data_IF_331409202017
#
_entry.id   IF_331409202017
#
_cell.length_a   1.000
_cell.length_b   1.000
_cell.length_c   1.000
_cell.angle_alpha   90.00
_cell.angle_beta   90.00
_cell.angle_gamma   90.00
#
_symmetry.space_group_name_H-M   'P 1'
#
loop_
_entity.id
_entity.type
_entity.pdbx_description
1 polymer ?
#
# COMPACT_ATOMS: atom_id res chain seq x y z
N UNK A 1 3.94 21.24 -32.01
CA UNK A 1 3.72 19.80 -32.13
C UNK A 1 3.19 19.34 -30.98
N UNK A 2 3.41 19.91 -29.15
CA UNK A 2 2.65 19.43 -28.21
C UNK A 2 1.47 19.60 -27.92
N UNK A 3 0.52 21.06 -28.57
CA UNK A 3 -1.05 20.86 -28.21
C UNK A 3 -1.47 20.05 -28.71
N UNK A 4 -1.45 19.77 -30.32
CA UNK A 4 -2.31 18.73 -30.93
C UNK A 4 -2.25 17.09 -29.95
N UNK A 5 -1.21 16.92 -29.42
CA UNK A 5 -0.78 15.97 -28.30
C UNK A 5 -1.69 15.77 -27.27
N UNK A 6 -1.93 16.89 -26.45
CA UNK A 6 -2.61 17.05 -25.48
C UNK A 6 -3.90 17.17 -25.51
N UNK A 7 -4.13 17.60 -26.76
CA UNK A 7 -5.91 17.21 -26.97
C UNK A 7 -6.99 16.16 -27.04
N UNK A 8 -5.67 15.71 -27.48
CA UNK A 8 -6.35 13.67 -27.82
C UNK A 8 -5.99 13.15 -26.98
N UNK A 9 -5.31 13.10 -25.82
CA UNK A 9 -5.07 12.85 -24.78
C UNK A 9 -6.16 12.54 -23.67
N UNK A 10 -6.69 14.48 -23.73
CA UNK A 10 -7.74 14.62 -22.72
C UNK A 10 -9.09 14.12 -23.22
N UNK A 11 -9.12 13.84 -24.79
CA UNK A 11 -10.49 12.83 -24.99
C UNK A 11 -10.22 11.33 -24.65
N UNK A 12 -9.16 10.89 -24.24
CA UNK A 12 -9.19 8.97 -23.72
C UNK A 12 -9.90 9.45 -21.95
N UNK A 13 -9.70 10.61 -21.64
CA UNK A 13 -10.07 10.93 -20.10
C UNK A 13 -11.93 11.61 -20.06
N UNK A 14 -12.78 10.93 -19.33
CA UNK A 14 -14.00 11.12 -19.99
C UNK A 14 -14.74 12.16 -18.61
N UNK A 15 -16.10 12.25 -18.10
CA UNK A 15 -16.29 13.32 -17.41
C UNK A 15 -16.43 12.64 -15.99
N UNK A 16 -16.46 11.69 -15.40
CA UNK A 16 -15.62 10.97 -14.01
C UNK A 16 -14.50 11.84 -13.78
N UNK A 17 -13.52 11.43 -14.67
CA UNK A 17 -12.25 12.07 -14.54
C UNK A 17 -12.09 13.49 -13.78
N UNK A 18 -12.82 14.47 -14.79
CA UNK A 18 -12.71 15.84 -14.94
C UNK A 18 -13.70 15.95 -13.92
N UNK A 19 -14.75 15.41 -13.20
CA UNK A 19 -15.45 15.98 -12.34
C UNK A 19 -14.38 15.62 -10.81
N UNK A 20 -14.00 14.10 -10.93
CA UNK A 20 -12.57 14.02 -9.67
C UNK A 20 -12.11 14.84 -9.67
N UNK A 21 -11.36 15.19 -10.16
CA UNK A 21 -10.11 16.07 -10.86
C UNK A 21 -10.04 17.35 -10.21
N UNK A 22 -11.78 18.33 -10.40
CA UNK A 22 -12.03 19.36 -10.07
C UNK A 22 -13.07 19.09 -8.50
N UNK A 23 -13.19 18.11 -7.90
CA UNK A 23 -13.34 17.53 -6.41
C UNK A 23 -12.64 17.84 -5.51
N UNK A 24 -10.85 16.95 -6.40
CA UNK A 24 -9.96 16.64 -5.10
C UNK A 24 -9.28 18.76 -4.99
N UNK A 25 -9.45 19.41 -6.59
CA UNK A 25 -8.78 20.48 -6.59
C UNK A 25 -9.84 21.19 -5.31
N UNK A 26 -11.09 21.82 -5.40
CA UNK A 26 -11.71 21.91 -4.19
C UNK A 26 -11.21 21.44 -2.73
N UNK A 27 -11.46 20.39 -2.53
CA UNK A 27 -11.02 19.38 -1.25
C UNK A 27 -9.54 19.68 -0.52
N UNK A 28 -8.78 20.70 -1.40
CA UNK A 28 -7.43 20.87 -0.67
C UNK A 28 -7.57 22.37 0.04
N UNK A 29 -8.45 22.74 -0.53
CA UNK A 29 -8.99 23.97 -0.18
C UNK A 29 -10.11 24.58 1.08
N UNK A 30 -10.60 23.13 1.29
CA UNK A 30 -11.74 22.71 2.58
C UNK A 30 -11.06 23.33 3.98
N UNK A 31 -11.99 23.72 4.58
CA UNK A 31 -11.53 23.63 6.18
C UNK A 31 -12.14 22.30 6.64
N UNK A 32 -10.95 21.68 8.15
CA UNK A 32 -12.11 21.00 8.48
C UNK A 32 -13.15 20.72 9.13
N UNK A 33 -13.75 21.35 9.10
CA UNK A 33 -15.21 21.45 9.23
C UNK A 33 -16.11 21.03 7.90
N UNK A 34 -15.91 21.57 6.74
CA UNK A 34 -16.21 21.41 5.15
C UNK A 34 -15.92 20.00 5.23
N UNK A 35 -14.64 19.26 5.56
CA UNK A 35 -13.97 17.72 5.12
C UNK A 35 -15.30 17.13 6.16
N UNK A 36 -15.73 17.35 7.31
CA UNK A 36 -16.15 16.89 8.32
C UNK A 36 -17.78 16.31 7.64
N UNK A 37 -18.09 17.17 7.32
CA UNK A 37 -19.57 17.77 7.15
C UNK A 37 -19.74 17.18 5.42
N UNK A 38 -18.72 16.98 4.20
CA UNK A 38 -19.03 16.07 3.44
C UNK A 38 -18.65 14.54 3.48
N UNK A 39 -17.71 14.28 4.79
CA UNK A 39 -17.99 13.03 5.02
C UNK A 39 -19.03 12.75 5.59
N UNK A 40 -19.38 13.45 6.97
CA UNK A 40 -20.34 12.46 7.71
C UNK A 40 -21.44 12.76 6.39
N UNK A 41 -22.16 13.47 5.93
CA UNK A 41 -23.14 13.60 5.23
C UNK A 41 -23.42 11.96 4.07
N UNK A 42 -22.14 11.81 3.78
CA UNK A 42 -21.92 10.16 2.83
C UNK A 42 -21.96 9.15 3.46
N UNK A 43 -21.08 9.14 4.81
CA UNK A 43 -20.53 7.85 5.59
C UNK A 43 -22.31 7.58 6.06
N UNK A 44 -22.98 8.64 6.64
CA UNK A 44 -23.88 8.10 7.30
C UNK A 44 -25.35 7.81 6.45
N UNK A 45 -25.35 7.97 4.84
CA UNK A 45 -26.00 7.65 4.09
C UNK A 45 -25.56 5.79 3.87
N UNK A 46 -24.13 5.30 3.64
CA UNK A 46 -24.00 4.10 3.83
C UNK A 46 -24.73 3.36 4.74
N UNK A 47 -24.15 4.07 5.90
CA UNK A 47 -24.67 3.38 7.56
C UNK A 47 -26.33 2.74 7.59
N UNK A 48 -27.06 3.74 7.44
CA UNK A 48 -28.59 3.76 6.91
C UNK A 48 -28.60 2.66 5.61
N UNK A 49 -28.22 2.24 4.76
CA UNK A 49 -28.14 1.55 4.01
C UNK A 49 -27.49 0.00 4.32
N UNK A 50 -26.91 -0.15 4.73
CA UNK A 50 -25.73 -1.40 4.66
C UNK A 50 -25.43 -1.91 6.60
N UNK A 51 -25.74 -0.90 7.45
CA UNK A 51 -25.66 -1.05 8.66
C UNK A 51 -24.10 -0.19 9.09
N UNK A 52 -24.13 -0.40 10.45
CA UNK A 52 -23.15 0.27 11.15
C UNK A 52 -22.16 -0.85 11.61
N UNK A 53 -22.06 -1.92 11.79
CA UNK A 53 -20.94 -2.94 12.13
C UNK A 53 -19.77 -3.30 11.08
N UNK A 54 -18.59 -3.23 11.53
CA UNK A 54 -17.32 -3.49 10.69
C UNK A 54 -17.53 -4.66 10.37
N UNK A 55 -17.40 -4.59 9.00
CA UNK A 55 -16.89 -5.66 7.95
C UNK A 55 -15.79 -6.21 7.40
N UNK A 56 -15.43 -7.70 7.06
CA UNK A 56 -14.58 -8.50 6.93
C UNK A 56 -14.34 -8.64 5.48
N UNK A 57 -13.74 -9.46 5.39
CA UNK A 57 -13.57 -10.18 3.86
C UNK A 57 -14.62 -11.31 3.80
N UNK A 58 -15.02 -12.24 4.55
CA UNK A 58 -15.86 -13.13 4.93
C UNK A 58 -17.25 -12.35 4.72
N UNK A 59 -17.77 -11.35 5.43
CA UNK A 59 -18.67 -10.84 5.32
C UNK A 59 -19.05 -10.68 3.62
N UNK A 60 -17.83 -10.09 2.78
CA UNK A 60 -18.50 -10.04 1.17
C UNK A 60 -18.54 -11.50 0.41
N UNK A 61 -17.87 -12.30 1.18
CA UNK A 61 -17.58 -13.87 0.42
C UNK A 61 -19.08 -14.44 0.34
N UNK A 62 -20.15 -14.01 1.84
CA UNK A 62 -20.96 -14.39 1.64
C UNK A 62 -21.94 -13.74 1.64
N UNK A 63 -22.22 -12.73 1.38
CA UNK A 63 -23.30 -11.94 1.56
C UNK A 63 -23.17 -10.77 0.28
N UNK A 64 -22.22 -11.15 -0.57
CA UNK A 64 -21.89 -10.09 -1.55
C UNK A 64 -23.17 -9.10 -2.56
N UNK A 65 -24.23 -9.77 -2.73
CA UNK A 65 -25.68 -9.40 -3.37
C UNK A 65 -26.07 -8.08 -2.35
N UNK A 66 -25.53 -8.38 -0.69
CA UNK A 66 -26.49 -7.13 -0.08
C UNK A 66 -25.35 -5.84 0.05
N UNK A 67 -24.13 -6.47 -0.57
CA UNK A 67 -22.99 -4.70 -0.61
C UNK A 67 -23.53 -4.71 -2.16
N UNK A 68 -23.73 -5.35 -3.08
CA UNK A 68 -23.21 -5.18 -4.47
C UNK A 68 -24.76 -3.73 -5.30
N UNK A 69 -24.34 -2.72 -5.68
CA UNK A 69 -24.79 -1.93 -5.66
C UNK A 69 -25.19 -1.20 -7.42
N UNK A 70 -26.37 -1.50 -8.16
CA UNK A 70 -26.27 -0.93 -9.44
C UNK A 70 -25.16 -1.94 -10.34
N UNK A 71 -25.77 -3.13 -10.21
CA UNK A 71 -24.63 -4.05 -11.40
C UNK A 71 -25.11 -4.52 -12.41
N UNK A 72 -24.52 -3.85 -13.30
CA UNK A 72 -24.91 -3.50 -14.48
C UNK A 72 -23.90 -4.44 -15.56
N UNK A 73 -24.53 -5.91 -15.91
CA UNK A 73 -22.76 -6.28 -16.82
C UNK A 73 -22.04 -5.85 -18.00
N UNK A 74 -22.59 -4.55 -18.48
CA UNK A 74 -22.05 -4.31 -19.55
C UNK A 74 -20.80 -2.87 -18.71
N UNK A 75 -21.53 -2.30 -17.71
CA UNK A 75 -20.87 -1.68 -16.40
C UNK A 75 -20.20 -1.51 -15.73
N UNK A 76 -19.58 -3.11 -15.28
CA UNK A 76 -19.18 -3.50 -14.04
C UNK A 76 -18.51 -4.60 -14.34
N UNK A 77 -17.11 -4.94 -13.72
CA UNK A 77 -16.45 -5.95 -13.67
C UNK A 77 -16.13 -6.65 -12.24
N UNK A 78 -16.03 -8.10 -12.37
CA UNK A 78 -15.34 -8.96 -10.97
C UNK A 78 -14.20 -8.65 -11.53
N UNK A 79 -13.54 -8.68 -9.87
CA UNK A 79 -12.21 -7.99 -9.85
C UNK A 79 -11.79 -8.92 -8.39
N UNK A 80 -11.05 -9.69 -8.57
CA UNK A 80 -10.13 -10.18 -7.56
C UNK A 80 -9.35 -9.46 -6.51
N UNK A 81 -9.47 -9.61 -5.31
CA UNK A 81 -8.17 -9.39 -4.44
C UNK A 81 -6.95 -9.97 -4.67
N UNK A 82 -5.94 -10.04 -4.51
CA UNK A 82 -4.41 -10.23 -4.17
C UNK A 82 -4.00 -10.46 -2.69
N UNK A 83 -5.32 -11.70 -2.45
CA UNK A 83 -5.18 -12.12 -0.88
C UNK A 83 -3.63 -12.62 -0.70
N UNK A 84 -2.84 -12.43 0.03
CA UNK A 84 -1.42 -12.90 1.01
C UNK A 84 -1.89 -13.74 1.86
N UNK A 85 -2.80 -13.94 2.26
CA UNK A 85 -3.93 -14.48 3.60
C UNK A 85 -4.61 -15.79 3.15
N UNK A 86 -5.38 -16.09 1.78
CA UNK A 86 -6.05 -16.98 1.66
C UNK A 86 -6.54 -17.00 0.07
N UNK A 87 -8.26 -17.01 0.00
CA UNK A 87 -8.43 -17.77 -1.27
C UNK A 87 -8.60 -15.60 -1.69
N UNK A 88 -8.79 -15.34 -3.02
CA UNK A 88 -9.22 -14.25 -3.19
C UNK A 88 -10.60 -13.84 -3.13
N UNK A 89 -10.80 -12.74 -2.71
CA UNK A 89 -12.42 -12.11 -2.58
C UNK A 89 -12.50 -11.84 -4.21
N UNK A 90 -13.66 -11.91 -4.77
CA UNK A 90 -14.51 -11.26 -5.73
C UNK A 90 -15.43 -10.76 -5.46
N UNK A 91 -15.25 -9.54 -6.47
CA UNK A 91 -16.81 -8.72 -5.95
C UNK A 91 -16.17 -7.71 -7.42
N UNK A 92 -17.61 -6.95 -7.41
CA UNK A 92 -18.20 -6.29 -8.30
C UNK A 92 -17.45 -4.63 -8.59
N UNK A 93 -16.97 -4.25 -9.31
CA UNK A 93 -16.42 -3.06 -9.65
C UNK A 93 -17.07 -2.08 -10.88
N UNK A 94 -17.20 -0.85 -10.89
CA UNK A 94 -17.57 -0.38 -11.84
C UNK A 94 -16.75 -0.08 -13.04
N UNK A 95 -16.66 -0.44 -14.34
CA UNK A 95 -15.83 -0.75 -15.40
C UNK A 95 -15.24 0.54 -15.80
N UNK A 96 -16.19 1.69 -16.08
CA UNK A 96 -15.30 2.57 -16.54
C UNK A 96 -15.57 4.06 -15.97
N UNK A 97 -16.37 4.38 -14.91
CA UNK A 97 -16.20 5.75 -14.28
C UNK A 97 -15.21 5.59 -13.23
N UNK A 98 -15.29 4.38 -12.41
CA UNK A 98 -14.16 4.21 -11.73
C UNK A 98 -12.74 4.29 -12.06
N UNK A 99 -12.69 3.61 -13.19
CA UNK A 99 -11.40 3.93 -13.83
C UNK A 99 -10.44 5.24 -13.80
N UNK A 100 -11.72 5.83 -14.16
CA UNK A 100 -11.75 7.40 -14.07
C UNK A 100 -11.37 8.43 -13.34
N UNK A 101 -12.29 7.87 -12.15
CA UNK A 101 -12.03 8.29 -10.51
C UNK A 101 -10.49 7.79 -10.38
N UNK A 102 -10.16 6.14 -10.50
CA UNK A 102 -8.93 5.79 -9.91
C UNK A 102 -7.72 7.13 -10.43
N UNK A 103 -7.92 7.37 -11.86
CA UNK A 103 -7.16 8.19 -12.63
C UNK A 103 -6.68 9.52 -12.33
N UNK A 104 -7.73 9.87 -11.80
CA UNK A 104 -8.09 11.60 -11.63
C UNK A 104 -6.87 11.31 -9.84
N UNK A 105 -7.46 10.60 -9.11
CA UNK A 105 -6.73 10.61 -7.89
C UNK A 105 -5.09 10.21 -7.85
N UNK A 106 -5.07 9.22 -8.98
CA UNK A 106 -3.51 8.37 -9.20
C UNK A 106 -2.78 9.27 -10.25
N UNK A 107 -3.27 10.25 -10.68
CA UNK A 107 -2.35 11.44 -11.44
C UNK A 107 -1.95 12.84 -10.62
N UNK A 108 -3.14 12.73 -9.56
CA UNK A 108 -3.02 13.91 -8.37
C UNK A 108 -1.91 13.36 -7.15
N UNK A 109 -1.67 12.31 -7.22
CA UNK A 109 -0.49 11.86 -6.20
C UNK A 109 0.48 11.56 -7.31
N UNK A 110 0.80 11.08 -8.76
CA UNK A 110 1.67 11.23 -9.18
C UNK A 110 2.26 12.63 -9.83
N UNK A 111 1.83 13.62 -9.63
CA UNK A 111 1.96 14.92 -9.71
C UNK A 111 3.28 15.53 -8.58
N UNK A 112 3.24 14.57 -7.40
CA UNK A 112 3.97 14.81 -6.87
C UNK A 112 5.65 15.10 -7.18
N UNK A 113 5.61 13.76 -8.08
CA UNK A 113 7.08 13.82 -8.55
C UNK A 113 7.18 14.29 -9.90
N UNK A 114 6.15 15.47 -10.54
CA UNK A 114 6.24 15.89 -11.35
C UNK A 114 5.63 15.44 -12.89
N UNK A 115 4.55 14.07 -12.82
CA UNK A 115 3.72 13.56 -13.66
C UNK A 115 2.70 14.33 -14.31
N UNK A 116 2.63 14.53 -15.30
CA UNK A 116 1.16 14.81 -15.89
C UNK A 116 0.68 13.64 -16.64
N UNK A 117 -0.79 13.64 -17.17
CA UNK A 117 -1.34 12.77 -17.61
C UNK A 117 -0.83 12.25 -19.14
N UNK A 118 -0.47 11.34 -19.13
CA UNK A 118 -0.45 10.07 -20.11
C UNK A 118 1.54 10.68 -20.61
N UNK A 119 2.03 11.17 -19.34
CA UNK A 119 3.58 10.80 -19.64
C UNK A 119 3.99 9.47 -19.65
N UNK A 120 5.73 9.59 -20.52
CA UNK A 120 5.76 8.15 -20.72
C UNK A 120 6.12 7.58 -19.31
N UNK A 121 5.86 6.49 -19.04
CA UNK A 121 6.10 5.36 -18.01
C UNK A 121 6.95 3.86 -18.31
N UNK A 122 7.76 3.30 -17.61
CA UNK A 122 8.67 2.68 -17.25
C UNK A 122 7.77 1.66 -16.13
N UNK A 123 7.34 0.63 -16.56
CA UNK A 123 6.48 -0.15 -15.54
C UNK A 123 7.59 -1.64 -15.33
N UNK A 124 8.31 -1.59 -13.59
CA UNK A 124 8.71 -2.53 -13.76
C UNK A 124 8.21 -3.43 -12.77
N UNK A 125 6.78 -3.51 -12.59
CA UNK A 125 6.37 -4.68 -11.40
C UNK A 125 5.01 -4.71 -12.46
N UNK A 126 4.65 -6.00 -10.98
CA UNK A 126 3.51 -6.94 -11.80
C UNK A 126 3.75 -7.50 -12.86
N UNK A 127 2.76 -8.81 -13.16
CA UNK A 127 2.75 -9.03 -14.50
C UNK A 127 2.58 -8.70 -15.57
N UNK A 128 3.22 -8.99 -16.80
CA UNK A 128 3.33 -8.60 -17.95
C UNK A 128 2.59 -9.63 -19.39
N UNK A 129 1.76 -9.01 -20.00
CA UNK A 129 1.56 -10.14 -20.90
C UNK A 129 2.96 -10.50 -21.90
N UNK A 130 3.22 -11.86 -21.99
CA UNK A 130 4.30 -12.18 -22.79
C UNK A 130 5.51 -11.57 -22.80
N UNK A 131 6.66 -11.66 -23.11
CA UNK A 131 8.29 -11.25 -23.56
C UNK A 131 8.89 -10.28 -22.19
N UNK A 132 9.96 -9.46 -22.67
CA UNK A 132 10.75 -9.08 -21.75
C UNK A 132 9.85 -7.69 -21.80
N UNK A 133 9.43 -6.97 -22.92
CA UNK A 133 8.97 -5.88 -22.98
C UNK A 133 7.95 -5.60 -23.48
N UNK A 134 6.90 -5.24 -23.34
CA UNK A 134 5.45 -4.89 -23.58
C UNK A 134 4.98 -3.14 -23.57
N UNK A 135 4.78 -3.16 -25.18
CA UNK A 135 4.16 -1.52 -24.97
C UNK A 135 2.85 -1.30 -24.89
N UNK A 136 1.89 -0.44 -23.79
CA UNK A 136 0.57 -0.35 -23.80
C UNK A 136 0.43 1.21 -24.97
N UNK A 137 0.06 0.89 -25.53
CA UNK A 137 -0.19 2.24 -26.48
C UNK A 137 -1.01 3.17 -25.62
N UNK A 138 -2.27 2.50 -25.36
CA UNK A 138 -3.54 3.59 -24.82
C UNK A 138 -3.19 4.35 -23.67
N UNK A 139 -1.97 3.52 -22.49
CA UNK A 139 -1.38 4.23 -21.06
C UNK A 139 -0.45 4.91 -21.60
N UNK A 140 0.47 4.84 -22.50
CA UNK A 140 1.75 5.28 -22.57
C UNK A 140 2.46 4.53 -21.61
N UNK A 141 2.67 3.26 -21.56
CA UNK A 141 3.36 2.48 -20.58
C UNK A 141 4.43 1.47 -21.67
N UNK A 142 5.55 1.82 -21.24
CA UNK A 142 6.22 0.10 -21.65
C UNK A 142 6.00 -0.50 -19.88
N UNK A 143 5.89 -1.73 -19.92
CA UNK A 143 6.32 -2.57 -19.28
C UNK A 143 7.17 -3.89 -19.30
N UNK A 144 7.85 -3.93 -18.25
CA UNK A 144 9.06 -4.77 -18.22
C UNK A 144 9.17 -5.88 -17.40
N UNK A 145 9.66 -6.82 -17.75
CA UNK A 145 9.49 -8.17 -16.77
C UNK A 145 10.41 -8.14 -15.82
N UNK A 146 9.80 -8.42 -14.73
CA UNK A 146 10.83 -8.89 -13.49
C UNK A 146 11.66 -10.03 -13.29
N UNK A 147 10.98 -10.63 -14.34
CA UNK A 147 11.90 -12.08 -14.41
C UNK A 147 13.08 -11.62 -15.78
N UNK A 148 13.30 -11.12 -16.13
CA UNK A 148 14.91 -10.95 -16.96
C UNK A 148 15.99 -11.67 -16.09
N UNK A 149 16.72 -12.24 -16.32
CA UNK A 149 17.57 -12.67 -15.63
C UNK A 149 19.09 -13.40 -16.20
N UNK A 150 18.55 -13.48 -17.72
CA UNK A 150 19.61 -14.00 -18.81
C UNK A 150 20.73 -12.68 -19.18
N UNK A 151 21.90 -12.59 -19.33
CA UNK A 151 22.80 -11.34 -19.59
C UNK A 151 22.49 -11.27 -21.06
N UNK A 152 21.78 -12.05 -21.60
CA UNK A 152 21.74 -11.50 -23.06
C UNK A 152 20.58 -10.41 -22.85
N UNK A 153 19.21 -11.10 -22.21
CA UNK A 153 18.04 -9.94 -22.29
C UNK A 153 18.45 -8.38 -20.77
N UNK A 154 19.31 -8.96 -20.31
CA UNK A 154 19.67 -7.47 -19.67
C UNK A 154 20.49 -6.67 -20.35
N UNK A 155 21.43 -7.31 -21.27
CA UNK A 155 21.59 -6.62 -22.38
C UNK A 155 21.08 -5.89 -23.71
N UNK A 156 20.08 -6.70 -23.42
CA UNK A 156 18.84 -5.64 -24.58
C UNK A 156 18.28 -4.31 -24.07
N UNK A 157 17.63 -4.85 -22.50
CA UNK A 157 16.95 -3.96 -22.04
C UNK A 157 18.03 -2.51 -21.67
N UNK A 158 19.40 -3.35 -21.44
CA UNK A 158 20.24 -1.76 -21.01
C UNK A 158 20.44 -0.65 -22.26
N UNK A 159 20.33 -1.34 -23.31
CA UNK A 159 20.48 -1.09 -25.20
C UNK A 159 19.08 0.10 -25.33
N UNK A 160 17.94 -0.77 -25.20
CA UNK A 160 16.56 -0.29 -25.03
C UNK A 160 16.80 0.90 -24.44
N UNK A 161 16.66 0.74 -23.40
CA UNK A 161 16.34 2.00 -21.90
C UNK A 161 17.22 3.03 -22.62
N UNK A 162 18.63 3.06 -22.97
CA UNK A 162 19.25 4.60 -23.62
C UNK A 162 18.64 5.34 -24.79
N UNK A 163 17.80 4.19 -25.31
CA UNK A 163 17.08 4.98 -26.74
C UNK A 163 15.65 5.62 -26.11
N UNK A 164 15.21 5.17 -24.65
CA UNK A 164 13.80 6.25 -24.13
C UNK A 164 14.06 7.60 -24.28
N UNK A 165 12.67 8.50 -25.05
CA UNK A 165 12.74 10.12 -24.46
C UNK A 165 12.27 9.88 -22.82
N UNK A 166 12.60 11.08 -22.25
CA UNK A 166 12.37 11.32 -20.62
C UNK A 166 11.05 10.61 -20.28
N UNK A 167 11.46 9.79 -19.13
CA UNK A 167 10.19 8.88 -18.66
C UNK A 167 10.19 8.96 -17.01
N UNK A 168 8.67 8.33 -16.28
CA UNK A 168 8.63 7.85 -15.05
C UNK A 168 8.97 6.31 -14.89
N UNK A 169 9.23 6.02 -13.64
CA UNK A 169 10.26 4.78 -13.19
C UNK A 169 8.67 4.56 -12.63
N UNK A 170 7.50 3.36 -13.01
CA UNK A 170 6.46 2.89 -11.59
C UNK A 170 7.01 1.39 -11.31
N UNK A 171 7.08 1.50 -10.47
CA UNK A 171 7.85 -0.14 -9.50
C UNK A 171 7.10 -0.01 -8.09
N UNK A 172 7.55 -1.38 -7.67
CA UNK A 172 7.23 -1.70 -6.66
C UNK A 172 8.34 -0.96 -5.51
N UNK A 173 8.31 -0.13 -4.22
CA UNK A 173 9.20 -0.02 -3.48
C UNK A 173 10.76 -1.16 -3.20
N UNK A 174 10.53 -1.97 -2.99
CA UNK A 174 11.53 -3.30 -3.28
C UNK A 174 11.99 -3.67 -4.48
N UNK A 175 11.33 -3.64 -5.68
CA UNK A 175 11.76 -3.71 -7.10
C UNK A 175 12.66 -2.47 -7.45
N UNK A 176 12.67 -0.99 -6.84
CA UNK A 176 13.43 -0.01 -7.00
C UNK A 176 14.81 -0.42 -7.53
N UNK A 177 15.25 -0.66 -5.95
CA UNK A 177 17.16 -1.02 -5.98
C UNK A 177 17.10 -2.44 -7.26
N UNK A 178 16.44 -3.19 -7.10
CA UNK A 178 16.70 -4.20 -8.10
C UNK A 178 16.40 -3.77 -9.46
N UNK A 179 15.85 -2.65 -9.80
CA UNK A 179 15.56 -2.47 -11.21
C UNK A 179 17.25 -1.54 -11.58
N UNK A 180 17.68 -0.88 -10.31
CA UNK A 180 19.01 -0.01 -10.77
C UNK A 180 19.83 -1.34 -10.47
N UNK A 181 19.67 -1.98 -9.97
CA UNK A 181 21.11 -3.53 -10.01
C UNK A 181 21.29 -3.79 -11.30
N UNK A 182 19.91 -4.35 -12.03
CA UNK A 182 19.52 -4.98 -12.98
C UNK A 182 20.54 -4.18 -14.15
N UNK A 183 19.74 -3.01 -14.29
CA UNK A 183 20.36 -1.62 -15.34
C UNK A 183 21.74 -1.60 -14.90
N UNK A 184 22.72 -1.61 -14.00
CA UNK A 184 23.58 -0.97 -13.35
C UNK A 184 23.43 0.91 -13.00
N UNK A 185 23.84 1.04 -11.68
CA UNK A 185 23.79 2.22 -11.27
C UNK A 185 24.86 3.51 -12.74
N UNK A 186 25.61 3.17 -12.88
CA UNK A 186 26.02 4.16 -13.81
C UNK A 186 25.28 4.81 -15.02
N UNK A 187 24.47 3.19 -15.50
CA UNK A 187 23.69 4.02 -16.14
C UNK A 187 22.37 4.60 -15.79
N UNK A 188 21.94 3.57 -14.52
CA UNK A 188 20.85 4.23 -13.74
C UNK A 188 20.89 6.17 -13.99
N UNK A 189 21.68 6.62 -13.49
CA UNK A 189 21.98 7.62 -13.42
C UNK A 189 22.30 8.47 -14.53
N UNK A 190 22.26 7.86 -15.78
CA UNK A 190 22.18 8.52 -17.19
C UNK A 190 21.11 8.54 -17.62
N UNK A 191 20.47 7.30 -17.21
CA UNK A 191 18.66 7.21 -17.88
C UNK A 191 18.25 9.03 -17.80
N UNK A 192 16.84 8.90 -18.60
CA UNK A 192 16.76 10.31 -18.35
C UNK A 192 14.95 10.60 -17.63
N UNK A 193 15.27 9.49 -16.40
CA UNK A 193 13.96 9.74 -15.54
C UNK A 193 13.73 10.92 -14.52
N UNK A 194 12.06 11.58 -14.82
CA UNK A 194 11.92 12.51 -14.45
C UNK A 194 11.22 12.09 -13.09
N UNK A 195 11.12 11.11 -12.31
CA UNK A 195 10.33 10.86 -11.34
C UNK A 195 10.18 9.01 -10.89
N UNK A 196 9.96 9.12 -9.75
CA UNK A 196 9.11 7.37 -9.72
C UNK A 196 8.06 7.49 -9.20
N UNK A 197 7.46 6.56 -9.63
CA UNK A 197 6.33 6.32 -8.90
C UNK A 197 6.07 5.05 -7.83
N UNK A 198 5.62 4.83 -6.79
CA UNK A 198 6.25 3.75 -6.14
C UNK A 198 4.47 3.20 -5.41
N UNK A 199 4.04 1.77 -5.31
CA UNK A 199 2.84 1.75 -3.93
C UNK A 199 2.81 0.34 -4.17
N UNK A 200 1.70 0.19 -3.02
CA UNK A 200 1.67 -1.58 -3.32
C UNK A 200 2.59 -2.04 -2.26
N UNK A 201 3.47 -1.58 -1.82
CA UNK A 201 4.68 -2.36 -0.37
C UNK A 201 4.60 -0.87 0.75
N UNK A 202 5.15 -1.24 1.52
CA UNK A 202 5.82 -0.33 2.65
C UNK A 202 6.80 0.27 1.90
N UNK A 203 7.37 1.74 1.88
CA UNK A 203 8.60 2.70 1.53
C UNK A 203 8.69 3.23 2.47
N UNK A 204 9.84 2.95 3.76
CA UNK A 204 10.29 4.18 4.76
C UNK A 204 10.76 5.09 3.95
N UNK A 205 10.00 6.10 5.35
CA UNK A 205 10.03 7.77 4.49
C UNK A 205 11.49 8.15 4.74
N UNK A 206 12.63 7.18 5.21
CA UNK A 206 13.93 7.70 5.49
C UNK A 206 14.60 7.34 3.75
N UNK A 207 14.49 5.63 3.80
CA UNK A 207 14.64 5.30 2.43
C UNK A 207 14.02 6.11 1.29
N UNK A 208 13.02 6.97 1.17
CA UNK A 208 12.31 8.02 0.14
C UNK A 208 13.46 8.85 0.44
N UNK A 209 13.95 9.12 1.53
CA UNK A 209 14.69 10.55 1.63
C UNK A 209 15.96 10.46 0.98
N UNK A 210 16.55 9.27 1.33
CA UNK A 210 17.51 8.65 0.84
C UNK A 210 18.08 9.14 -0.93
N UNK A 211 17.15 8.13 -1.43
CA UNK A 211 16.74 8.20 -2.92
C UNK A 211 16.40 9.50 -3.23
N UNK A 212 15.77 9.91 -2.92
CA UNK A 212 15.59 11.43 -3.71
C UNK A 212 17.11 12.66 -3.46
N UNK A 213 17.85 12.36 -2.19
CA UNK A 213 18.96 12.85 -2.24
C UNK A 213 20.13 12.52 -3.34
N UNK A 214 20.11 10.98 -3.15
CA UNK A 214 21.14 10.21 -3.64
C UNK A 214 21.19 10.60 -5.47
N UNK A 215 20.07 10.09 -5.64
CA UNK A 215 19.97 10.18 -7.38
C UNK A 215 18.84 11.70 -7.77
N UNK A 216 18.59 12.80 -7.12
CA UNK A 216 17.95 14.03 -7.14
C UNK A 216 16.56 13.53 -7.71
N UNK A 217 16.01 12.58 -7.72
CA UNK A 217 14.83 11.95 -8.25
C UNK A 217 13.73 11.92 -7.14
N UNK A 218 12.35 12.91 -7.96
CA UNK A 218 11.22 12.72 -6.83
C UNK A 218 10.40 11.37 -6.96
N UNK A 219 10.05 10.86 -5.39
CA UNK A 219 9.09 9.78 -5.53
C UNK A 219 7.66 10.18 -5.14
N UNK A 220 6.86 9.54 -6.10
CA UNK A 220 5.48 9.71 -5.63
C UNK A 220 4.90 8.44 -4.97
N UNK A 221 4.98 8.16 -3.80
CA UNK A 221 3.96 7.08 -3.09
C UNK A 221 2.85 7.15 -2.31
N UNK A 222 1.97 6.46 -2.51
CA UNK A 222 0.26 6.23 -1.82
C UNK A 222 0.00 4.92 -1.14
N UNK A 223 -0.82 4.62 -0.16
CA UNK A 223 -1.14 3.64 -0.04
C UNK A 223 -3.14 3.53 -0.93
N UNK A 224 -3.32 2.39 -1.21
CA UNK A 224 -4.64 1.97 -1.44
C UNK A 224 -4.66 0.42 -1.90
N UNK A 225 -5.61 0.23 -1.88
CA UNK A 225 -5.98 -1.11 -1.83
C UNK A 225 -7.07 -1.73 -3.29
N UNK A 226 -7.08 -2.50 -3.31
CA UNK A 226 -7.92 -3.58 -4.60
C UNK A 226 -9.75 -2.92 -4.39
N UNK A 227 -9.96 -2.88 -3.35
CA UNK A 227 -11.61 -3.18 -2.62
C UNK A 227 -11.48 -1.31 -3.29
N UNK A 228 -10.77 -0.51 -3.10
CA UNK A 228 -11.09 0.93 -3.23
C UNK A 228 -11.91 1.44 -2.39
N UNK A 229 -11.66 1.58 -1.32
CA UNK A 229 -12.45 2.12 0.10
C UNK A 229 -12.24 3.34 0.23
N UNK A 230 -10.38 3.45 0.69
CA UNK A 230 -9.95 4.15 0.89
C UNK A 230 -8.29 4.31 0.11
N UNK A 231 -7.87 5.73 -0.44
CA UNK A 231 -7.07 5.91 -1.00
C UNK A 231 -6.29 7.16 -0.46
N UNK A 232 -4.86 7.18 0.19
CA UNK A 232 -4.11 8.14 0.47
C UNK A 232 -2.68 8.16 -0.31
N UNK A 233 -2.23 9.91 -0.18
CA UNK A 233 -1.05 10.02 -0.58
C UNK A 233 0.08 10.06 0.54
N UNK A 234 1.17 9.55 0.06
CA UNK A 234 2.58 10.11 0.92
C UNK A 234 2.69 11.63 0.90
N UNK A 235 2.65 12.23 1.71
CA UNK A 235 3.09 13.63 1.73
C UNK A 235 4.73 13.97 1.57
N UNK A 236 5.23 14.92 0.74
CA UNK A 236 6.44 15.32 0.79
C UNK A 236 6.88 15.73 1.54
N UNK A 237 5.98 16.57 2.17
CA UNK A 237 6.56 17.30 3.70
C UNK A 237 7.17 16.82 4.63
N UNK A 238 5.71 15.99 5.06
CA UNK A 238 5.49 15.44 6.32
C UNK A 238 5.72 13.72 6.27
N UNK A 239 5.93 13.18 5.00
CA UNK A 239 6.32 12.25 4.92
C UNK A 239 5.18 10.83 5.70
N UNK A 240 4.47 11.30 5.70
CA UNK A 240 3.06 10.76 6.39
C UNK A 240 1.92 11.02 5.48
N UNK A 241 1.03 10.13 5.73
CA UNK A 241 -0.13 9.56 4.48
C UNK A 241 -1.48 10.26 4.74
N UNK A 242 -1.65 11.04 4.10
CA UNK A 242 -3.11 11.74 3.74
C UNK A 242 -4.53 11.19 3.12
N UNK A 243 -5.30 10.80 3.71
CA UNK A 243 -6.21 10.56 3.01
C UNK A 243 -7.30 11.55 2.54
N UNK A 244 -7.23 10.99 1.13
CA UNK A 244 -8.48 12.13 0.53
C UNK A 244 -9.55 11.88 1.02
N UNK A 245 -10.50 12.90 1.65
CA UNK A 245 -11.49 12.70 2.20
C UNK A 245 -13.08 12.68 1.05
N UNK A 246 -12.74 12.86 -0.45
CA UNK A 246 -13.73 12.88 -1.32
C UNK A 246 -13.66 11.25 -2.41
N UNK A 247 -12.68 10.51 -1.85
CA UNK A 247 -12.20 9.02 -1.88
C UNK A 247 -13.34 8.20 -1.69
N UNK A 248 -13.45 8.28 0.26
CA UNK A 248 -14.25 7.21 0.93
C UNK A 248 -14.17 7.81 2.08
N UNK A 249 -14.20 7.89 3.08
CA UNK A 249 -14.46 7.87 4.67
C UNK A 249 -13.29 6.51 5.29
N UNK A 250 -12.57 7.38 6.32
CA UNK A 250 -11.26 6.28 7.03
C UNK A 250 -11.78 6.62 8.77
N UNK A 251 -11.92 5.45 9.17
CA UNK A 251 -11.64 5.81 10.68
C UNK A 251 -10.69 4.71 11.25
N UNK A 252 -10.09 5.42 12.21
CA UNK A 252 -9.07 4.60 12.74
C UNK A 252 -9.30 4.31 14.16
N UNK A 253 -9.14 2.70 14.74
CA UNK A 253 -9.40 2.06 15.75
C UNK A 253 -8.61 1.62 16.66
N UNK A 254 -8.98 1.19 17.82
CA UNK A 254 -8.03 0.70 18.57
C UNK A 254 -7.39 -0.36 18.27
N UNK A 255 -6.14 -0.65 18.23
CA UNK A 255 -5.71 -2.14 18.00
C UNK A 255 -5.14 -2.72 19.11
N UNK A 256 -5.13 -4.23 18.99
CA UNK A 256 -4.48 -4.96 20.13
C UNK A 256 -2.42 -4.75 19.80
N UNK A 257 -2.16 -3.86 18.65
CA UNK A 257 -1.03 -3.94 18.26
C UNK A 257 -0.02 -2.51 19.14
N UNK A 258 0.38 -2.51 20.18
CA UNK A 258 0.53 -1.20 20.95
C UNK A 258 1.56 -0.26 19.73
N UNK A 259 0.91 0.74 20.10
CA UNK A 259 1.15 2.24 19.25
C UNK A 259 0.72 2.03 17.37
N UNK A 260 -0.30 1.35 17.51
CA UNK A 260 -0.99 1.22 16.34
C UNK A 260 -2.28 1.17 16.45
N UNK A 261 -3.20 1.81 15.31
CA UNK A 261 -4.96 2.03 15.23
C UNK A 261 -4.75 0.83 13.77
N UNK A 262 -6.07 0.17 13.69
CA UNK A 262 -6.50 -0.26 12.46
C UNK A 262 -7.35 0.89 11.69
N UNK A 263 -7.26 0.19 10.54
CA UNK A 263 -7.44 1.48 9.33
C UNK A 263 -8.72 0.70 8.96
N UNK A 264 -9.85 1.14 9.20
CA UNK A 264 -11.37 0.84 8.68
C UNK A 264 -11.75 1.74 7.70
N UNK A 265 -12.08 1.53 6.34
CA UNK A 265 -12.48 1.80 5.09
C UNK A 265 -13.65 1.93 4.78
N UNK A 266 -14.33 2.97 4.46
CA UNK A 266 -15.82 2.94 3.90
C UNK A 266 -16.24 3.50 2.27
N UNK A 267 -16.28 2.94 1.24
CA UNK A 267 -16.38 3.20 -0.13
C UNK A 267 -16.88 4.82 -0.16
N UNK A 268 -16.78 5.40 -1.34
CA UNK A 268 -17.89 6.17 -2.19
C UNK A 268 -17.84 6.13 -3.17
N UNK A 269 -17.53 4.77 -3.54
CA UNK A 269 -18.35 4.50 -4.95
C UNK A 269 -19.89 4.44 -5.44
N UNK A 270 -20.17 4.60 -6.51
CA UNK A 270 -21.62 5.07 -7.23
C UNK A 270 -22.23 3.31 -7.61
N UNK A 271 -20.91 2.64 -7.92
CA UNK A 271 -22.08 1.28 -8.63
C UNK A 271 -21.02 0.12 -8.07
N UNK A 272 -21.48 -0.86 -8.28
CA UNK A 272 -20.70 -1.99 -7.56
C UNK A 272 -20.47 -2.39 -5.88
N UNK A 273 -19.77 -3.49 -5.85
CA UNK A 273 -19.92 -3.83 -4.33
C UNK A 273 -19.37 -2.12 -3.35
N UNK A 274 -20.18 -1.99 -2.30
CA UNK A 274 -19.46 -1.01 -1.35
C UNK A 274 -19.16 -1.51 -0.38
N UNK A 275 -18.25 -0.94 0.04
CA UNK A 275 -17.36 -1.62 0.99
C UNK A 275 -17.83 -0.35 2.39
N UNK A 276 -18.13 -1.05 3.41
CA UNK A 276 -18.67 -0.32 4.56
C UNK A 276 -18.05 -0.30 5.70
N UNK A 277 -17.30 0.58 6.47
CA UNK A 277 -16.63 0.51 7.72
C UNK A 277 -15.79 -0.92 7.72
N UNK A 278 -15.10 -1.17 5.86
CA UNK A 278 -14.84 -2.62 5.59
C UNK A 278 -12.90 -2.59 6.74
N UNK A 279 -13.44 -3.59 7.12
CA UNK A 279 -11.65 -3.75 7.89
C UNK A 279 -10.56 -4.12 6.92
N UNK A 280 -9.54 -3.16 6.58
CA UNK A 280 -8.55 -3.16 5.09
C UNK A 280 -7.68 -4.36 5.86
N UNK A 281 -7.30 -4.97 7.41
CA UNK A 281 -6.67 -5.67 7.86
C UNK A 281 -5.34 -4.58 8.05
N UNK A 282 -5.40 -3.66 7.72
CA UNK A 282 -3.57 -2.84 7.86
C UNK A 282 -3.57 -1.77 8.80
N UNK A 283 -2.21 -1.74 9.30
CA UNK A 283 -2.46 -0.77 10.59
C UNK A 283 -1.81 0.25 10.68
N UNK A 284 -2.16 1.18 11.16
CA UNK A 284 -1.39 2.70 10.83
C UNK A 284 -0.73 3.10 12.17
N UNK A 285 -0.01 4.23 12.15
CA UNK A 285 0.50 5.12 13.02
C UNK A 285 -0.20 6.09 13.26
N UNK A 286 -0.34 6.59 14.52
CA UNK A 286 -0.80 8.09 14.56
C UNK A 286 0.24 9.39 14.55
N UNK A 287 -0.35 10.15 13.53
CA UNK A 287 0.08 11.12 13.23
C UNK A 287 0.90 11.87 13.99
N UNK A 288 2.20 12.34 14.26
CA UNK A 288 3.08 12.97 15.36
C UNK A 288 3.16 14.31 14.52
N UNK A 289 3.22 15.53 15.04
CA UNK A 289 3.66 16.62 14.72
C UNK A 289 2.22 17.39 13.59
N UNK A 290 2.41 18.42 12.96
CA UNK A 290 1.56 18.83 12.65
C UNK A 290 2.04 19.17 10.63
N UNK A 291 1.60 18.73 9.77
CA UNK A 291 1.58 18.95 8.23
C UNK A 291 0.89 20.32 8.00
N UNK A 292 1.43 21.56 7.71
CA UNK A 292 1.11 22.82 6.98
C UNK A 292 0.12 22.83 5.76
N UNK A 293 0.01 22.27 5.17
CA UNK A 293 -0.38 21.60 3.92
C UNK A 293 -1.90 20.86 3.42
N UNK A 294 -2.17 20.76 4.79
CA UNK A 294 -3.93 20.21 4.60
C UNK A 294 -4.56 19.49 6.15
N UNK A 295 -6.05 19.86 5.72
CA UNK A 295 -6.58 19.14 6.97
C UNK A 295 -7.23 17.78 6.63
N UNK A 296 -6.53 17.37 5.52
CA UNK A 296 -6.88 15.96 5.22
C UNK A 296 -6.78 14.91 6.92
N UNK A 297 -7.71 14.00 6.77
CA UNK A 297 -7.30 12.79 8.04
C UNK A 297 -6.05 12.32 7.53
N UNK A 298 -5.60 12.33 8.68
CA UNK A 298 -3.39 11.24 8.34
C UNK A 298 -3.29 10.79 9.22
N UNK A 299 -2.57 9.54 8.94
CA UNK A 299 -1.83 8.84 9.42
C UNK A 299 -0.23 8.75 9.61
N UNK A 300 0.64 8.71 10.60
CA UNK A 300 2.49 8.68 10.39
C UNK A 300 2.67 7.97 9.66
N UNK A 301 2.49 6.67 9.44
CA UNK A 301 2.64 5.54 8.55
C UNK A 301 1.38 4.42 8.38
N UNK A 302 1.50 3.38 7.58
CA UNK A 302 1.10 2.54 6.97
C UNK A 302 2.18 1.07 7.25
N UNK A 303 1.80 0.82 8.61
CA UNK A 303 2.80 -0.22 8.88
C UNK A 303 2.48 -2.08 8.66
N UNK A 304 1.76 -1.80 7.46
CA UNK A 304 1.36 -3.01 7.06
C UNK A 304 0.11 -4.08 7.76
N UNK A 305 -0.25 -4.94 7.33
CA UNK A 305 -0.84 -5.60 7.60
C UNK A 305 -1.02 -6.20 9.01
N UNK A 306 -1.92 -6.44 10.01
CA UNK A 306 -2.55 -7.21 11.49
C UNK A 306 -1.21 -8.27 11.06
N UNK A 307 -1.18 -9.02 10.35
CA UNK A 307 -0.26 -10.26 9.72
C UNK A 307 1.14 -10.06 10.08
N UNK A 308 1.93 -8.66 9.41
CA UNK A 308 2.92 -8.38 9.89
C UNK A 308 3.26 -7.41 11.20
N UNK A 309 2.48 -8.39 12.66
CA UNK A 309 2.88 -8.29 13.63
C UNK A 309 3.71 -9.54 14.09
N UNK A 310 4.81 -9.17 15.32
CA UNK A 310 5.46 -10.16 15.80
C UNK A 310 5.13 -10.39 16.97
N UNK A 311 5.04 -11.88 17.64
CA UNK A 311 4.99 -12.27 19.05
C UNK A 311 5.75 -12.14 19.93
N UNK A 312 6.30 -11.04 21.04
CA UNK A 312 7.14 -10.92 21.91
C UNK A 312 7.33 -11.90 23.03
N UNK A 313 8.53 -11.99 23.36
CA UNK A 313 8.79 -12.89 24.89
C UNK A 313 7.64 -12.67 26.06
N UNK A 314 7.06 -11.52 25.92
CA UNK A 314 5.47 -11.49 27.09
C UNK A 314 4.16 -12.26 26.31
N UNK A 315 4.21 -12.56 25.10
CA UNK A 315 3.37 -13.01 24.12
C UNK A 315 2.49 -12.10 24.00
N UNK A 316 2.83 -10.79 23.88
CA UNK A 316 1.99 -9.37 23.46
C UNK A 316 2.52 -9.03 21.58
N UNK A 317 1.14 -9.19 20.84
CA UNK A 317 1.74 -9.10 19.53
C UNK A 317 2.14 -7.06 19.67
N UNK A 318 3.19 -7.23 18.73
CA UNK A 318 3.95 -6.03 18.29
C UNK A 318 4.10 -5.50 16.62
N UNK A 319 3.83 -4.53 16.26
CA UNK A 319 4.19 -4.09 15.36
C UNK A 319 5.81 -4.03 14.67
N UNK A 320 5.64 -5.45 13.81
CA UNK A 320 7.25 -5.75 13.21
C UNK A 320 7.62 -3.72 12.41
N UNK A 321 7.21 -3.42 11.57
CA UNK A 321 7.75 -2.29 11.14
C UNK A 321 7.63 -1.10 12.17
N UNK A 322 7.38 -0.91 13.21
CA UNK A 322 7.48 -0.09 14.09
C UNK A 322 8.79 -0.14 14.75
N UNK A 323 9.05 -1.40 14.95
CA UNK A 323 10.08 -1.54 15.46
C UNK A 323 12.04 -1.18 14.96
N UNK A 324 11.51 -1.92 13.45
CA UNK A 324 11.90 -1.98 12.14
C UNK A 324 12.37 -0.98 12.04
N UNK A 325 11.22 -0.20 11.62
CA UNK A 325 11.85 1.13 11.15
C UNK A 325 11.17 2.46 11.93
N UNK A 326 10.92 2.42 12.37
CA UNK A 326 10.01 3.47 13.46
C UNK A 326 10.95 4.39 13.86
N UNK A 327 12.30 4.78 14.50
CA UNK A 327 13.38 5.72 14.70
C UNK A 327 13.75 6.42 13.17
N UNK A 328 13.25 7.52 12.73
CA UNK A 328 14.15 7.87 11.56
C UNK A 328 15.16 8.60 11.67
N UNK A 329 15.56 8.27 13.02
CA UNK A 329 17.08 8.83 13.14
C UNK A 329 17.94 7.62 12.30
N UNK A 330 18.38 8.85 11.10
CA UNK A 330 19.46 7.76 9.86
C UNK A 330 20.80 7.02 10.64
N UNK A 331 20.21 5.67 10.86
CA UNK A 331 21.41 5.07 11.37
C UNK A 331 22.43 4.42 10.29
N UNK A 332 23.24 5.09 10.25
CA UNK A 332 24.19 4.96 8.84
C UNK A 332 23.86 3.11 8.60
N UNK A 333 23.36 2.96 8.75
CA UNK A 333 23.88 0.82 8.89
C UNK A 333 22.48 0.88 7.91
N UNK A 334 21.29 1.50 7.21
CA UNK A 334 20.22 0.90 6.50
C UNK A 334 21.10 1.13 4.85
N UNK A 335 22.09 1.72 4.87
CA UNK A 335 23.23 2.28 3.42
C UNK A 335 23.64 0.39 3.37
N UNK A 336 23.83 -0.26 4.23
CA UNK A 336 24.86 -1.09 4.15
C UNK A 336 23.78 -2.70 3.90
N UNK A 337 22.62 -2.25 3.71
CA UNK A 337 21.37 -3.24 3.52
C UNK A 337 20.60 -3.44 2.33
N UNK A 338 20.98 -4.14 1.16
CA UNK A 338 19.90 -4.46 0.23
C UNK A 338 19.02 -4.71 0.40
N UNK A 339 18.61 -5.83 0.86
CA UNK A 339 17.51 -6.69 1.24
C UNK A 339 17.42 -7.17 2.72
N UNK A 340 16.04 -7.55 3.23
CA UNK A 340 15.68 -8.18 4.35
C UNK A 340 15.03 -8.85 4.69
N UNK A 341 14.71 -9.81 5.49
CA UNK A 341 13.32 -10.32 5.76
C UNK A 341 13.24 -11.11 7.27
N UNK A 342 12.18 -10.60 8.01
CA UNK A 342 11.91 -11.60 9.35
C UNK A 342 11.42 -12.75 9.45
N UNK A 343 11.37 -13.65 9.97
CA UNK A 343 10.98 -14.69 9.72
C UNK A 343 10.63 -15.42 11.68
N UNK A 344 9.69 -15.15 11.92
CA UNK A 344 9.22 -15.76 13.19
C UNK A 344 8.30 -17.46 13.45
N UNK A 345 9.23 -18.38 13.96
CA UNK A 345 8.69 -20.00 14.20
C UNK A 345 8.42 -20.05 15.42
N UNK A 346 8.98 -18.98 16.58
CA UNK A 346 8.26 -19.06 17.99
C UNK A 346 7.91 -17.77 18.44
N UNK A 347 7.14 -17.45 19.86
CA UNK A 347 6.88 -16.36 20.52
C UNK A 347 8.30 -15.66 20.84
N UNK A 348 8.46 -14.49 20.43
CA UNK A 348 10.11 -13.98 21.40
C UNK A 348 11.04 -14.49 20.66
N UNK A 349 10.83 -14.79 19.36
CA UNK A 349 12.11 -15.07 18.89
C UNK A 349 12.22 -15.41 17.25
N UNK A 350 12.97 -14.39 16.90
CA UNK A 350 13.02 -13.47 15.35
C UNK A 350 14.42 -13.89 14.56
N UNK A 351 13.99 -14.15 13.48
CA UNK A 351 15.39 -14.56 12.57
C UNK A 351 15.45 -13.56 11.28
N UNK A 352 16.34 -12.20 11.54
CA UNK A 352 16.28 -11.93 10.70
C UNK A 352 17.17 -12.14 9.44
N UNK A 353 17.00 -12.06 8.07
CA UNK A 353 17.65 -12.67 7.00
C UNK A 353 18.06 -11.34 6.48
N UNK A 354 19.40 -10.81 6.44
CA UNK A 354 19.46 -10.03 5.74
C UNK A 354 20.76 -10.55 4.01
N UNK A 355 20.26 -9.90 3.19
CA UNK A 355 21.35 -9.47 2.11
C UNK A 355 22.24 -8.16 2.00
N UNK A 356 23.41 -7.93 2.35
CA UNK A 356 24.33 -7.08 2.71
C UNK A 356 24.61 -6.31 1.39
N UNK A 357 24.97 -5.12 1.72
CA UNK A 357 25.53 -4.65 0.42
C UNK A 357 27.02 -4.85 0.53
N UNK A 358 27.95 -4.79 -0.83
CA UNK A 358 29.46 -5.04 -0.64
C UNK A 358 30.21 -4.16 0.44
N UNK A 359 30.88 -4.70 1.27
CA UNK A 359 31.65 -4.14 2.46
C UNK A 359 31.01 -3.29 3.44
N UNK A 360 29.50 -3.99 3.65
CA UNK A 360 29.06 -4.15 4.68
C UNK A 360 29.41 -4.56 5.83
N UNK A 361 29.54 -3.82 7.27
CA UNK A 361 29.65 -4.11 8.14
C UNK A 361 28.93 -5.00 9.39
N UNK A 362 28.78 -6.35 9.19
CA UNK A 362 28.01 -7.46 9.38
C UNK A 362 27.35 -7.23 10.98
N UNK A 363 28.52 -6.97 11.67
CA UNK A 363 29.00 -7.02 12.92
C UNK A 363 27.90 -5.56 13.82
N UNK A 364 27.79 -4.20 13.07
CA UNK A 364 27.21 -3.11 13.13
C UNK A 364 25.41 -3.22 12.87
N UNK A 365 25.30 -4.21 11.96
CA UNK A 365 24.02 -4.30 11.54
C UNK A 365 23.41 -4.86 12.24
N UNK A 366 23.97 -6.00 13.05
CA UNK A 366 23.64 -7.26 13.85
C UNK A 366 23.10 -6.16 14.90
N UNK A 367 24.67 -5.69 15.47
CA UNK A 367 24.12 -4.96 17.03
C UNK A 367 22.71 -3.60 16.67
N UNK A 368 22.79 -3.24 15.80
CA UNK A 368 21.76 -2.10 15.56
C UNK A 368 20.14 -2.42 15.87
N UNK A 369 20.03 -3.81 14.66
CA UNK A 369 18.53 -4.73 15.21
C UNK A 369 18.33 -5.39 16.49
N UNK A 370 19.30 -5.55 16.99
CA UNK A 370 19.45 -6.36 18.10
C UNK A 370 18.78 -5.18 20.10
N UNK A 371 19.43 -3.89 19.25
CA UNK A 371 18.69 -2.80 19.93
C UNK A 371 17.89 -2.35 19.46
N UNK A 372 16.73 -2.77 18.69
CA UNK A 372 15.95 -2.50 17.95
C UNK A 372 14.72 -3.62 18.73
N UNK A 373 14.68 -4.22 19.49
CA UNK A 373 13.81 -5.66 19.13
C UNK A 373 14.88 -6.16 21.06
N UNK A 374 14.46 -5.10 22.07
CA UNK A 374 15.07 -5.88 22.92
C UNK A 374 13.85 -6.85 23.70
N UNK A 375 12.57 -6.72 23.33
CA UNK A 375 11.45 -7.49 23.43
C UNK A 375 11.62 -8.73 22.80
N UNK A 376 12.10 -9.41 22.15
CA UNK A 376 12.12 -10.31 21.26
C UNK A 376 14.29 -11.15 20.92
N UNK A 377 14.65 -12.43 20.95
CA UNK A 377 15.47 -13.44 20.89
C UNK A 377 15.74 -12.80 19.40
N UNK A 378 17.08 -11.75 19.26
CA UNK A 378 16.97 -11.74 17.82
C UNK A 378 18.20 -12.39 17.15
N UNK A 379 18.31 -13.54 15.54
CA UNK A 379 18.95 -13.86 15.03
C UNK A 379 19.31 -13.36 14.02
N UNK A 380 20.14 -13.26 12.85
CA UNK A 380 20.51 -12.87 12.30
C UNK A 380 21.44 -13.64 11.13
N UNK A 381 20.72 -13.37 9.71
CA UNK A 381 21.81 -14.82 8.69
C UNK A 381 21.23 -14.16 7.80
N UNK A 382 22.77 -13.62 6.89
CA UNK A 382 23.75 -13.56 6.09
C UNK A 382 23.17 -14.14 4.71
N UNK A 383 22.40 -13.64 3.85
CA UNK A 383 21.72 -14.75 2.58
C UNK A 383 22.38 -14.06 1.22
N UNK A 384 22.59 -14.33 0.27
CA UNK A 384 22.60 -13.76 -0.98
C UNK A 384 21.63 -13.00 -1.37
N UNK A 385 20.24 -14.09 -1.16
CA UNK A 385 19.03 -13.27 -2.05
C UNK A 385 17.92 -13.25 -1.07
N UNK A 386 16.93 -12.87 -1.15
CA UNK A 386 15.61 -13.46 -0.22
C UNK A 386 14.91 -13.28 -1.52
N UNK A 387 13.56 -14.54 -1.02
CA UNK A 387 12.92 -15.49 -1.80
C UNK A 387 11.71 -13.94 -2.16
N UNK A 388 10.92 -14.17 -2.96
CA UNK A 388 9.75 -12.96 -3.70
C UNK A 388 8.73 -13.88 -4.47
N UNK A 389 7.39 -12.79 -3.78
CA UNK A 389 6.26 -13.87 -4.36
C UNK A 389 6.18 -13.71 -6.30
N UNK A 390 5.71 -14.64 -6.34
CA UNK A 390 5.55 -14.72 -8.18
C UNK A 390 5.12 -13.49 -8.80
N UNK A 391 4.03 -12.68 -7.96
CA UNK A 391 4.20 -11.54 -8.60
C UNK A 391 5.55 -10.52 -8.31
N UNK A 392 6.76 -10.51 -8.08
CA UNK A 392 7.73 -10.09 -7.36
C UNK A 392 7.72 -9.16 -6.44
N UNK A 393 6.74 -9.41 -5.77
CA UNK A 393 6.42 -8.51 -4.06
C UNK A 393 7.68 -9.34 -3.01
N UNK A 394 8.28 -7.90 -1.96
CA UNK A 394 9.14 -8.53 -1.28
C UNK A 394 7.71 -9.08 -0.24
N UNK A 395 8.12 -10.12 0.55
CA UNK A 395 7.38 -10.55 2.20
C UNK A 395 8.39 -9.91 3.32
N UNK A 396 8.20 -8.83 3.93
CA UNK A 396 8.78 -8.73 5.07
C UNK A 396 9.25 -9.19 6.06
N UNK A 397 8.29 -10.21 6.18
CA UNK A 397 7.91 -10.98 7.70
C UNK A 397 7.08 -12.36 6.96
N UNK A 398 7.94 -13.21 7.12
CA UNK A 398 6.93 -14.69 7.02
C UNK A 398 6.81 -15.24 8.79
N UNK A 399 5.37 -15.08 9.13
CA UNK A 399 5.11 -15.90 9.92
C UNK A 399 4.36 -17.47 10.14
N UNK A 400 5.23 -18.18 11.30
CA UNK A 400 5.59 -19.33 10.88
C UNK A 400 4.87 -20.12 12.23
N UNK A 401 4.67 -19.68 13.07
CA UNK A 401 4.00 -19.63 14.59
C UNK A 401 2.47 -20.56 14.41
N UNK A 402 2.31 -21.54 15.04
CA UNK A 402 1.39 -22.47 14.77
C UNK A 402 0.05 -21.49 15.01
N UNK A 403 -1.11 -21.79 14.23
CA UNK A 403 -2.22 -20.89 14.22
C UNK A 403 -3.21 -21.27 15.90
N UNK A 404 -2.87 -22.39 16.15
CA UNK A 404 -3.26 -22.55 17.66
C UNK A 404 -3.04 -21.50 18.77
N UNK A 405 -1.77 -21.04 18.62
CA UNK A 405 -1.40 -19.97 19.43
C UNK A 405 -2.25 -18.89 19.57
N UNK A 406 -2.89 -18.50 18.74
CA UNK A 406 -3.75 -16.91 18.34
C UNK A 406 -5.06 -17.01 18.70
N UNK A 407 -5.77 -17.76 19.27
CA UNK A 407 -7.04 -17.86 20.03
C UNK A 407 -7.32 -18.05 21.14
N UNK A 408 -6.04 -18.23 22.18
CA UNK A 408 -6.48 -18.46 23.33
C UNK A 408 -6.63 -17.76 24.49
N UNK A 409 -6.94 -15.98 23.70
CA UNK A 409 -7.22 -15.47 25.21
C UNK A 409 -8.43 -14.26 24.51
N UNK A 410 -9.37 -14.62 24.65
CA UNK A 410 -10.45 -13.53 25.00
C UNK A 410 -11.98 -14.10 24.62
N UNK A 411 -12.26 -15.00 25.64
CA UNK A 411 -14.19 -14.95 26.08
C UNK A 411 -13.90 -14.68 27.57
N UNK A 412 -14.72 -13.24 27.40
CA UNK A 412 -14.98 -13.39 28.98
C UNK A 412 -16.56 -14.11 29.09
N UNK A 413 -16.26 -14.97 30.27
CA UNK A 413 -17.20 -15.46 30.65
C UNK A 413 -18.31 -15.07 31.59
N UNK A 414 -19.02 -14.10 30.83
CA UNK A 414 -20.64 -13.98 31.63
C UNK A 414 -21.31 -15.08 31.61
N UNK A 415 -21.30 -15.20 33.01
CA UNK A 415 -21.81 -15.82 33.83
C UNK A 415 -23.54 -15.11 34.45
N UNK A 416 -24.63 -15.41 33.33
CA UNK A 416 -25.75 -15.21 33.60
C UNK A 416 -25.96 -16.44 35.26
N UNK A 417 -26.54 -16.24 36.06
CA UNK A 417 -27.13 -16.85 36.79
C UNK A 417 -29.02 -16.81 36.35
N UNK A 418 -29.08 -18.51 36.36
CA UNK A 418 -30.63 -19.02 36.10
C UNK A 418 -31.86 -18.36 37.19
N UNK A 419 -32.68 -17.70 36.44
CA UNK A 419 -33.65 -17.09 36.47
C UNK A 419 -34.70 -17.89 36.30
N UNK A 420 -35.15 -19.49 37.34
CA UNK A 420 -36.16 -20.29 36.84
C UNK A 420 -37.60 -19.14 37.12
N UNK A 421 -38.72 -19.49 35.67
CA UNK A 421 -40.30 -19.04 36.56
C UNK A 421 -40.78 -19.67 35.48
N UNK A 422 -41.32 -21.24 35.75
CA UNK A 422 -42.68 -21.57 35.81
C UNK A 422 -43.62 -21.23 34.81
N UNK A 423 -44.55 -22.12 34.54
CA UNK A 423 -46.03 -22.57 33.50
C UNK A 423 -47.11 -21.61 33.76
N UNK A 424 -47.95 -21.75 32.52
CA UNK A 424 -48.98 -21.88 33.04
C UNK A 424 -49.60 -20.87 31.68
N UNK A 425 -50.99 -21.42 30.75
CA UNK A 425 -51.29 -21.33 29.64
C UNK A 425 -52.36 -20.23 29.43
N UNK A 426 -52.81 -19.71 28.46
CA UNK A 426 -53.74 -19.56 28.07
C UNK A 426 -53.95 -18.67 26.89
#
# INVERSE_FOLDING_TARGET
MTGVRAGVREGVLGPSYFYHRGLIKRSKGWSASEIREYQDTRFQRLIRRYGDQITQNEDYRQHLDRYTRWDVPLLTRTVRTGGTSGQPMRFTADSFARRQKERAYLFDIWSQAGYAPYDLRVRYCGDIPGGLIHYNRLENVWMVSPGATVERELGELRRWLRTLPPFFLHVYPSSLYTFIDLVGEDLFRRLPVRGVIAASEMFPAGDQVQFEQEFGIKIAHWYGHSEYAILAYCCRQCRGFHFYPTYGHVELLSSEVEGCQRVIGSSFNRMGTQFVRYDTEDLAVDPTGSCANDHFPRVNAIVGRSQETFVDNAGRRRSLFGYAFGDLDVDAFWDQIRDLQFVQDKPGFLLLRVVPNPGAEKDQIRKAFERRFPMAKLEVEYVSAIERSPSGKRRYFVDRLPTDATESNNHPQDSHPDAAHENGPL
#
